data_IF_820750538400
#
_entry.id   IF_820750538400
#
_cell.length_a   1.000
_cell.length_b   1.000
_cell.length_c   1.000
_cell.angle_alpha   90.00
_cell.angle_beta   90.00
_cell.angle_gamma   90.00
#
_symmetry.space_group_name_H-M   'P 1'
#
loop_
_entity.id
_entity.type
_entity.pdbx_description
1 polymer ?
#
# COMPACT_ATOMS: atom_id res chain seq x y z
N UNK A 1 0.66 15.26 15.43
CA UNK A 1 -0.14 15.67 16.50
C UNK A 1 -1.29 16.29 15.55
N UNK A 2 -2.40 16.18 15.61
CA UNK A 2 -3.80 17.33 14.61
C UNK A 2 -3.89 18.14 16.22
N UNK A 3 -3.93 19.68 15.53
CA UNK A 3 -4.90 20.28 17.18
C UNK A 3 -5.72 21.44 16.14
N UNK A 4 -6.83 21.70 17.08
CA UNK A 4 -7.73 22.49 16.63
C UNK A 4 -8.65 21.71 15.49
N UNK A 5 -8.49 20.85 15.02
CA UNK A 5 -9.29 19.96 13.51
C UNK A 5 -9.53 18.32 14.39
N UNK A 6 -10.48 18.30 13.19
CA UNK A 6 -10.89 16.56 13.34
C UNK A 6 -10.82 15.84 12.22
N UNK A 7 -9.91 16.34 11.36
CA UNK A 7 -9.55 15.68 10.23
C UNK A 7 -8.03 16.06 10.05
N UNK A 8 -7.03 15.05 9.40
CA UNK A 8 -5.66 15.28 8.95
C UNK A 8 -5.45 14.63 7.12
N UNK A 9 -4.31 14.70 6.82
CA UNK A 9 -3.76 14.31 5.56
C UNK A 9 -2.84 13.34 5.80
N UNK A 10 -2.60 11.70 5.83
CA UNK A 10 -1.56 11.10 6.03
C UNK A 10 -0.44 10.98 4.77
N UNK A 11 0.43 11.51 4.63
CA UNK A 11 1.14 11.55 3.37
C UNK A 11 2.72 10.52 3.20
N UNK A 12 3.06 10.43 1.97
CA UNK A 12 4.27 9.37 2.29
C UNK A 12 3.91 7.95 2.43
N UNK A 13 3.04 7.10 1.92
CA UNK A 13 2.76 5.99 2.17
C UNK A 13 2.61 5.03 1.41
N UNK A 14 2.80 3.64 1.30
CA UNK A 14 2.87 2.70 0.24
C UNK A 14 1.54 2.67 -0.62
N UNK A 15 1.88 2.32 -2.13
CA UNK A 15 0.31 2.57 -2.89
C UNK A 15 -0.12 1.20 -2.54
N UNK A 16 -1.49 0.90 -2.85
CA UNK A 16 -2.35 -0.25 -2.14
C UNK A 16 -2.32 -1.04 -0.97
N UNK A 17 -1.74 -0.22 -0.17
CA UNK A 17 -1.39 -0.82 1.19
C UNK A 17 -2.59 -0.69 2.38
N UNK A 18 -2.75 -1.69 3.20
CA UNK A 18 -3.52 -1.36 3.95
C UNK A 18 -2.84 -0.68 5.21
N UNK A 19 -3.24 0.23 6.04
CA UNK A 19 -2.70 0.51 7.13
C UNK A 19 -3.87 0.66 8.00
N UNK A 20 -3.46 0.36 9.57
CA UNK A 20 -4.20 0.70 10.73
C UNK A 20 -3.63 2.01 10.99
N UNK A 21 -5.30 2.65 11.34
CA UNK A 21 -4.96 4.06 12.16
C UNK A 21 -5.42 4.03 13.16
N UNK A 22 -4.86 4.21 14.18
CA UNK A 22 -4.87 4.71 15.79
C UNK A 22 -5.22 5.95 16.31
N UNK A 23 -6.16 6.90 16.80
CA UNK A 23 -6.58 7.89 17.08
C UNK A 23 -6.51 7.49 18.58
N UNK A 24 -5.77 8.93 19.00
CA UNK A 24 -6.03 9.15 20.57
C UNK A 24 -6.53 10.65 20.65
N UNK A 25 -7.37 10.73 21.35
CA UNK A 25 -7.68 12.24 22.18
C UNK A 25 -6.69 12.40 23.74
N UNK A 26 -6.42 13.86 23.47
CA UNK A 26 -5.41 14.40 24.45
C UNK A 26 -6.08 15.45 24.91
N UNK A 27 -6.30 15.78 26.44
CA UNK A 27 -6.69 16.87 27.01
C UNK A 27 -5.97 17.72 27.71
N UNK A 28 -5.48 18.29 28.80
CA UNK A 28 -4.86 19.18 29.23
C UNK A 28 -4.09 18.75 30.16
N UNK A 29 -4.78 17.97 30.68
CA UNK A 29 -3.66 16.74 31.75
C UNK A 29 -3.06 15.56 30.83
N UNK A 30 -3.06 15.33 29.73
CA UNK A 30 -2.80 14.37 28.98
C UNK A 30 -1.35 14.52 29.25
N UNK A 31 -0.32 14.76 29.57
CA UNK A 31 0.95 14.94 29.62
C UNK A 31 1.33 14.47 31.52
N UNK A 32 0.21 14.35 32.27
CA UNK A 32 0.86 13.40 33.40
C UNK A 32 -0.07 12.25 33.52
N UNK A 33 -1.54 12.33 32.59
CA UNK A 33 -2.29 11.13 33.06
C UNK A 33 -2.38 10.61 31.25
N UNK A 34 -2.12 10.66 30.52
CA UNK A 34 -1.70 10.11 29.41
C UNK A 34 -3.07 10.35 28.32
N UNK A 35 -3.08 10.20 27.14
CA UNK A 35 -4.60 10.52 26.55
C UNK A 35 -5.64 9.14 26.38
N UNK A 36 -6.33 9.33 25.84
CA UNK A 36 -7.25 7.87 25.95
C UNK A 36 -6.71 6.73 25.25
N UNK A 37 -7.74 5.69 25.80
CA UNK A 37 -7.39 4.54 24.43
C UNK A 37 -7.39 4.71 22.75
N UNK A 38 -7.37 4.05 21.90
CA UNK A 38 -7.12 3.99 20.92
C UNK A 38 -8.33 3.83 20.34
N UNK A 39 -8.99 4.47 19.73
CA UNK A 39 -10.22 4.32 18.51
C UNK A 39 -9.27 3.81 17.17
N UNK A 40 -9.30 2.90 16.41
CA UNK A 40 -8.90 2.17 15.49
C UNK A 40 -9.76 2.18 14.10
N UNK A 41 -9.55 2.65 12.97
CA UNK A 41 -9.51 1.93 11.68
C UNK A 41 -9.11 1.46 10.74
N UNK A 42 -9.00 0.82 9.75
CA UNK A 42 -8.58 0.15 8.70
C UNK A 42 -8.86 0.95 7.00
N UNK A 43 -7.54 1.35 7.13
CA UNK A 43 -7.92 1.87 5.30
C UNK A 43 -6.91 1.37 4.52
N UNK A 44 -7.27 1.64 3.66
CA UNK A 44 -6.30 0.88 2.20
C UNK A 44 -6.02 2.50 1.01
N UNK A 45 -4.86 2.81 1.00
CA UNK A 45 -4.10 3.54 0.17
C UNK A 45 -4.61 3.23 -1.60
N UNK A 46 -4.79 4.05 -2.66
CA UNK A 46 -5.26 3.73 -3.94
C UNK A 46 -3.96 3.16 -4.65
N UNK A 47 -4.12 2.54 -5.36
CA UNK A 47 -3.03 2.24 -6.27
C UNK A 47 -2.09 2.95 -7.21
N UNK A 48 -1.26 2.85 -7.34
CA UNK A 48 -0.01 3.09 -8.13
C UNK A 48 -0.41 2.99 -9.69
N UNK A 49 -0.97 3.79 -10.72
CA UNK A 49 -1.22 3.21 -11.89
C UNK A 49 0.09 3.09 -12.80
N UNK A 50 -0.38 1.84 -13.72
CA UNK A 50 0.85 1.23 -14.03
C UNK A 50 1.60 0.14 -13.37
N UNK A 51 1.95 0.37 -11.99
CA UNK A 51 2.78 -0.58 -11.07
C UNK A 51 2.18 -2.00 -11.02
N UNK A 52 1.33 -2.39 -11.84
CA UNK A 52 0.93 -4.13 -12.24
C UNK A 52 1.16 -4.18 -13.35
N UNK A 53 1.98 -3.64 -14.01
CA UNK A 53 2.27 -3.74 -15.74
C UNK A 53 3.57 -4.40 -16.00
N UNK A 54 4.06 -5.05 -16.86
CA UNK A 54 4.99 -5.64 -17.04
C UNK A 54 5.89 -4.66 -17.50
N UNK A 55 6.94 -4.74 -16.76
CA UNK A 55 8.14 -3.52 -17.08
C UNK A 55 9.09 -3.08 -17.81
N UNK A 56 8.81 -4.32 -18.97
CA UNK A 56 9.48 -4.81 -20.10
C UNK A 56 9.20 -5.71 -21.47
N UNK A 57 9.63 -6.04 -22.23
CA UNK A 57 9.36 -6.84 -23.27
C UNK A 57 8.92 -8.00 -23.04
N UNK A 58 7.83 -9.03 -23.60
CA UNK A 58 7.36 -10.28 -23.51
C UNK A 58 9.08 -10.97 -24.41
N UNK A 59 9.58 -11.96 -24.39
CA UNK A 59 10.80 -12.57 -25.34
C UNK A 59 9.90 -13.56 -25.28
N UNK A 60 10.20 -14.97 -26.20
CA UNK A 60 9.92 -15.83 -26.77
C UNK A 60 11.08 -16.67 -27.15
N UNK A 61 10.72 -18.59 -26.86
CA UNK A 61 12.03 -19.11 -27.17
C UNK A 61 10.70 -20.18 -27.83
N UNK A 62 11.49 -20.95 -29.14
CA UNK A 62 10.91 -22.25 -29.79
C UNK A 62 11.13 -23.32 -28.85
N UNK A 63 9.97 -24.13 -28.48
CA UNK A 63 10.08 -25.47 -27.89
C UNK A 63 9.71 -26.68 -28.67
N UNK A 64 9.75 -28.07 -28.30
CA UNK A 64 9.68 -29.09 -28.78
C UNK A 64 8.24 -29.20 -28.93
N UNK A 65 7.18 -30.01 -30.40
CA UNK A 65 5.82 -30.09 -29.80
C UNK A 65 5.39 -28.67 -30.83
N UNK A 66 5.91 -28.32 -31.32
CA UNK A 66 5.45 -27.30 -31.80
C UNK A 66 4.57 -25.96 -30.35
N UNK A 67 5.34 -25.85 -29.47
CA UNK A 67 5.89 -25.10 -28.49
C UNK A 67 6.23 -23.69 -28.39
N UNK A 68 6.26 -23.07 -27.98
CA UNK A 68 6.44 -21.43 -27.50
C UNK A 68 6.55 -21.11 -25.65
N UNK A 69 7.82 -21.15 -25.35
CA UNK A 69 8.20 -20.59 -24.13
C UNK A 69 8.46 -19.32 -24.06
N UNK A 70 7.30 -18.86 -23.14
CA UNK A 70 7.20 -17.08 -22.62
C UNK A 70 8.07 -17.01 -21.88
N UNK A 71 8.11 -15.40 -21.90
CA UNK A 71 9.20 -15.02 -20.80
C UNK A 71 9.11 -13.34 -20.32
N UNK A 72 8.37 -12.91 -19.53
CA UNK A 72 8.69 -11.24 -19.18
C UNK A 72 9.08 -11.08 -17.34
N UNK A 73 9.86 -9.74 -17.57
CA UNK A 73 9.84 -9.38 -16.30
C UNK A 73 8.85 -9.39 -15.18
N UNK A 74 9.29 -9.30 -13.91
CA UNK A 74 7.57 -9.34 -13.07
C UNK A 74 7.82 -7.59 -12.82
N UNK A 75 7.17 -7.32 -12.41
CA UNK A 75 6.71 -5.94 -11.64
C UNK A 75 7.97 -6.09 -10.88
N UNK A 76 8.56 -4.74 -9.98
CA UNK A 76 9.01 -4.73 -9.23
C UNK A 76 8.51 -4.28 -7.81
N UNK A 77 7.48 -3.59 -7.98
CA UNK A 77 6.58 -3.11 -7.48
C UNK A 77 5.16 -2.94 -7.30
N UNK A 78 4.45 -4.34 -7.41
CA UNK A 78 3.01 -3.89 -7.73
C UNK A 78 1.90 -3.40 -6.44
N UNK A 79 0.76 -3.52 -6.74
CA UNK A 79 -0.16 -2.83 -6.08
C UNK A 79 -0.52 -4.12 -5.30
N UNK A 80 0.33 -4.29 -4.47
CA UNK A 80 -0.25 -5.66 -3.54
C UNK A 80 0.80 -6.70 -3.65
N UNK A 81 -0.25 -7.77 -4.45
CA UNK A 81 0.55 -8.84 -5.27
C UNK A 81 -0.13 -9.33 -6.19
N UNK A 82 1.00 -9.80 -6.92
CA UNK A 82 0.70 -10.41 -8.66
C UNK A 82 0.07 -12.09 -8.21
N UNK A 83 -1.34 -11.86 -8.56
CA UNK A 83 -1.52 -13.69 -8.27
C UNK A 83 -1.44 -14.51 -9.91
N UNK A 84 -1.17 -15.32 -9.34
CA UNK A 84 -0.92 -16.57 -10.55
C UNK A 84 -2.25 -17.19 -10.87
#
# INVERSE_FOLDING_TARGET
RVDNKERTVISNLRPFTLYRIDIHSCNHEAEKLGCSASNFVFARTMPAQGADDIPGPVTWESRPENSIFLKWPEPENPNGLILM
#
